data_IF_296591571669
#
_entry.id   IF_296591571669
#
_cell.length_a   1.000
_cell.length_b   1.000
_cell.length_c   1.000
_cell.angle_alpha   90.00
_cell.angle_beta   90.00
_cell.angle_gamma   90.00
#
_symmetry.space_group_name_H-M   'P 1'
#
loop_
_entity.id
_entity.type
_entity.pdbx_description
1 polymer ?
#
# COMPACT_ATOMS: atom_id res chain seq x y z
N UNK A 1 49.81 -51.81 2.44
CA UNK A 1 50.43 -50.59 3.20
C UNK A 1 49.95 -49.09 3.04
N UNK A 2 49.21 -48.24 3.45
CA UNK A 2 48.65 -47.16 2.71
C UNK A 2 47.83 -46.56 2.03
N UNK A 3 46.33 -46.13 1.25
CA UNK A 3 46.05 -44.64 2.01
C UNK A 3 46.38 -43.95 0.84
N UNK A 4 44.36 -43.58 0.33
CA UNK A 4 44.05 -42.59 -0.18
C UNK A 4 44.67 -41.90 -1.06
N UNK A 5 43.38 -42.26 -2.31
CA UNK A 5 43.54 -40.67 -2.92
C UNK A 5 42.10 -41.05 -3.82
N UNK A 6 41.05 -40.65 -3.81
CA UNK A 6 39.70 -40.11 -4.57
C UNK A 6 38.73 -40.54 -3.18
N UNK A 7 37.77 -39.24 -2.84
CA UNK A 7 36.99 -38.30 -3.38
C UNK A 7 37.35 -37.21 -3.15
N UNK A 8 37.42 -35.64 -3.93
CA UNK A 8 37.29 -34.49 -3.87
C UNK A 8 36.21 -34.20 -4.43
N UNK A 9 35.38 -35.12 -5.27
CA UNK A 9 34.11 -34.27 -5.67
C UNK A 9 33.00 -34.82 -5.12
N UNK A 10 32.94 -35.17 -3.93
CA UNK A 10 31.49 -35.85 -3.20
C UNK A 10 31.42 -34.57 -2.02
N UNK A 11 31.87 -33.49 -1.88
CA UNK A 11 31.44 -32.88 -0.73
C UNK A 11 31.87 -30.93 -0.96
N UNK A 12 30.44 -30.89 -2.28
CA UNK A 12 30.40 -29.58 -1.92
C UNK A 12 28.67 -29.62 -2.47
N UNK A 13 27.75 -30.67 -2.09
CA UNK A 13 26.78 -30.54 -2.02
C UNK A 13 25.88 -30.97 -0.91
N UNK A 14 26.01 -30.87 0.70
CA UNK A 14 25.68 -31.48 1.42
C UNK A 14 26.08 -30.33 2.93
N UNK A 15 25.00 -29.44 3.20
CA UNK A 15 25.11 -28.15 4.07
C UNK A 15 24.82 -26.78 3.24
N UNK A 16 23.82 -26.24 2.76
CA UNK A 16 22.65 -26.20 3.97
C UNK A 16 20.64 -26.60 3.22
N UNK A 17 20.80 -27.57 3.28
CA UNK A 17 19.30 -27.63 3.76
C UNK A 17 18.71 -26.62 5.08
N UNK A 18 19.31 -25.81 4.92
CA UNK A 18 18.83 -25.14 6.34
C UNK A 18 17.10 -24.58 5.52
N UNK A 19 16.35 -25.41 6.56
CA UNK A 19 14.90 -24.56 6.18
C UNK A 19 14.81 -23.05 6.47
N UNK A 20 15.26 -22.60 5.44
CA UNK A 20 14.72 -20.82 5.79
C UNK A 20 13.36 -21.05 5.72
N UNK A 21 12.92 -20.74 6.96
CA UNK A 21 11.46 -20.39 7.28
C UNK A 21 11.23 -19.62 6.09
N UNK A 22 10.08 -19.94 5.17
CA UNK A 22 9.69 -19.04 3.69
C UNK A 22 9.49 -17.72 4.49
N UNK A 23 10.54 -16.51 3.90
CA UNK A 23 10.14 -15.16 4.40
C UNK A 23 8.85 -14.79 3.96
N UNK A 24 8.33 -13.67 4.38
CA UNK A 24 6.72 -13.30 4.52
C UNK A 24 7.42 -11.94 3.82
N UNK A 25 6.84 -11.32 2.89
CA UNK A 25 7.42 -10.08 2.26
C UNK A 25 7.21 -9.10 3.53
N UNK A 26 8.14 -8.04 3.75
CA UNK A 26 8.54 -7.18 4.86
C UNK A 26 7.98 -5.65 4.59
N UNK A 27 7.66 -5.17 5.76
CA UNK A 27 7.82 -3.81 5.38
C UNK A 27 7.92 -2.90 6.25
N UNK A 28 8.93 -1.97 5.59
CA UNK A 28 10.04 -1.38 6.42
C UNK A 28 9.72 -0.54 7.28
N UNK A 29 10.02 0.06 8.27
CA UNK A 29 9.17 1.00 9.20
C UNK A 29 10.66 1.55 9.70
N UNK A 30 11.03 2.94 9.70
CA UNK A 30 11.16 3.48 10.65
C UNK A 30 10.78 4.90 11.68
N UNK A 31 10.71 3.68 12.75
CA UNK A 31 9.72 4.75 13.50
C UNK A 31 10.30 5.56 14.71
N UNK A 32 9.68 6.72 15.57
CA UNK A 32 10.47 7.41 16.48
C UNK A 32 9.27 7.04 17.52
N UNK A 33 9.79 6.61 18.86
CA UNK A 33 8.60 6.50 19.91
C UNK A 33 9.31 6.59 21.20
N UNK A 34 8.53 6.37 22.60
CA UNK A 34 8.95 5.65 23.66
C UNK A 34 9.34 4.70 23.92
N UNK A 35 10.29 3.78 24.04
CA UNK A 35 10.58 2.37 25.13
C UNK A 35 10.17 2.09 26.15
N UNK A 36 9.32 1.19 26.52
CA UNK A 36 9.12 0.65 27.14
C UNK A 36 9.04 -0.93 27.59
N UNK A 37 9.98 -1.65 28.44
CA UNK A 37 9.96 -3.02 29.00
C UNK A 37 8.68 -3.25 29.71
N UNK A 38 7.57 -3.53 28.92
CA UNK A 38 6.15 -4.13 29.65
C UNK A 38 6.75 -5.76 30.42
N UNK A 39 7.03 -6.03 32.17
CA UNK A 39 7.17 -6.72 32.31
C UNK A 39 5.72 -7.88 32.92
N UNK A 40 5.55 -8.89 32.49
CA UNK A 40 4.28 -9.30 32.56
C UNK A 40 4.69 -11.02 33.17
N UNK A 41 3.67 -11.70 33.98
CA UNK A 41 3.88 -12.93 34.05
C UNK A 41 3.61 -14.23 32.78
N UNK A 42 3.30 -13.65 31.86
CA UNK A 42 3.73 -14.40 30.44
C UNK A 42 5.18 -14.27 29.39
N UNK A 43 5.85 -13.03 29.98
CA UNK A 43 7.21 -12.59 29.57
C UNK A 43 7.22 -11.65 29.51
N UNK A 44 8.44 -10.70 29.33
CA UNK A 44 9.02 -9.11 29.05
C UNK A 44 8.89 -8.91 27.24
N UNK A 45 8.71 -7.97 27.25
CA UNK A 45 8.41 -7.30 26.39
C UNK A 45 8.64 -5.63 26.22
N UNK A 46 9.41 -5.50 24.81
CA UNK A 46 9.73 -4.38 24.91
C UNK A 46 9.28 -4.02 23.89
N UNK A 47 8.36 -3.00 24.28
CA UNK A 47 7.45 -1.89 23.19
C UNK A 47 7.53 -0.36 23.00
N UNK A 48 7.56 -0.47 22.02
CA UNK A 48 7.90 1.24 21.30
C UNK A 48 6.66 1.05 21.16
N UNK A 49 6.23 3.01 21.94
CA UNK A 49 5.28 3.56 21.87
C UNK A 49 5.36 4.64 21.15
N UNK A 50 5.03 5.36 20.28
CA UNK A 50 5.15 5.97 18.88
C UNK A 50 4.01 7.04 18.96
N UNK A 51 4.64 8.54 18.90
CA UNK A 51 4.11 9.60 19.42
C UNK A 51 2.93 9.83 18.47
N UNK A 52 2.58 8.96 17.31
CA UNK A 52 0.72 8.78 17.18
C UNK A 52 -0.07 7.80 17.58
N UNK A 53 0.44 7.31 19.30
CA UNK A 53 -0.37 6.39 19.61
C UNK A 53 -0.58 5.02 19.05
N UNK A 54 0.81 4.40 18.20
CA UNK A 54 0.54 2.95 17.91
C UNK A 54 1.51 2.29 18.96
N UNK A 55 1.61 1.11 19.28
CA UNK A 55 2.20 0.30 20.08
C UNK A 55 3.11 -0.76 19.15
N UNK A 56 4.10 -0.92 19.15
CA UNK A 56 5.10 -2.01 18.81
C UNK A 56 5.77 -2.78 19.30
N UNK A 57 5.95 -4.12 19.88
CA UNK A 57 6.43 -4.76 20.43
C UNK A 57 7.41 -5.50 19.40
N UNK A 58 8.95 -5.37 19.70
CA UNK A 58 9.97 -4.81 19.05
C UNK A 58 10.57 -6.28 19.75
N UNK A 59 10.59 -7.10 18.26
CA UNK A 59 11.42 -8.27 18.28
C UNK A 59 12.85 -8.54 17.16
N UNK A 60 13.58 -9.53 17.37
CA UNK A 60 14.99 -9.59 16.25
C UNK A 60 15.69 -9.43 16.92
N UNK A 61 15.83 -8.75 18.36
CA UNK A 61 17.14 -8.43 19.06
C UNK A 61 17.27 -8.75 20.33
N UNK A 62 18.33 -9.27 20.68
CA UNK A 62 18.61 -9.73 22.34
C UNK A 62 17.64 -8.36 23.26
N UNK A 63 16.96 -9.00 24.43
CA UNK A 63 16.17 -7.55 25.36
C UNK A 63 17.64 -6.57 25.97
N UNK A 64 18.56 -7.39 25.84
CA UNK A 64 19.59 -6.46 26.54
C UNK A 64 19.83 -5.27 25.74
N UNK A 65 19.87 -5.13 24.42
CA UNK A 65 19.72 -3.93 23.28
C UNK A 65 19.21 -3.23 23.72
N UNK A 66 17.91 -3.17 24.15
CA UNK A 66 16.43 -2.51 24.76
C UNK A 66 16.81 -1.82 26.08
N UNK A 67 17.49 -2.36 26.65
CA UNK A 67 17.38 -2.30 28.63
C UNK A 67 17.96 -1.08 28.57
N UNK A 68 19.07 -0.60 27.96
CA UNK A 68 19.90 0.84 28.36
C UNK A 68 19.01 1.78 27.72
N UNK A 69 17.94 1.41 26.82
CA UNK A 69 17.24 2.64 26.04
C UNK A 69 15.68 2.83 26.56
N UNK A 70 15.16 1.95 27.64
CA UNK A 70 13.73 2.09 28.64
C UNK A 70 13.63 3.11 29.02
N UNK A 71 12.53 3.70 28.65
CA UNK A 71 12.38 5.28 29.11
C UNK A 71 12.82 6.44 28.46
N UNK A 72 13.36 5.57 27.20
CA UNK A 72 13.90 6.91 26.44
C UNK A 72 13.35 7.03 25.44
N UNK A 73 13.05 8.27 24.78
CA UNK A 73 12.77 8.25 23.00
C UNK A 73 13.89 7.82 22.52
N UNK A 74 13.14 6.76 21.27
CA UNK A 74 14.31 6.09 20.42
C UNK A 74 13.78 6.00 19.29
N UNK A 75 14.83 6.38 18.05
CA UNK A 75 14.60 5.98 16.80
C UNK A 75 14.99 4.35 16.56
N UNK A 76 13.70 3.09 15.94
CA UNK A 76 13.44 2.33 15.51
C UNK A 76 13.48 1.96 14.13
N UNK A 77 14.65 1.46 13.45
CA UNK A 77 14.90 1.07 12.13
C UNK A 77 14.04 -0.14 12.39
N UNK A 78 13.06 -1.07 11.74
CA UNK A 78 12.82 -2.28 11.77
C UNK A 78 11.76 -2.70 10.72
N UNK A 79 10.79 -3.50 11.13
CA UNK A 79 10.15 -4.39 9.74
C UNK A 79 9.15 -5.44 10.23
N UNK A 80 7.79 -5.10 9.85
CA UNK A 80 7.04 -5.93 9.85
C UNK A 80 6.53 -6.87 9.11
N UNK A 81 6.48 -8.05 9.47
CA UNK A 81 6.27 -9.40 8.58
C UNK A 81 4.87 -9.29 7.53
N UNK A 82 4.30 -8.25 7.83
CA UNK A 82 3.46 -7.65 6.69
C UNK A 82 2.88 -6.85 7.11
N UNK A 83 2.05 -5.82 5.51
CA UNK A 83 2.06 -4.44 6.40
C UNK A 83 0.98 -3.89 6.66
N UNK A 84 0.26 -5.12 7.17
CA UNK A 84 -1.17 -4.73 7.85
C UNK A 84 -0.62 -5.46 9.55
N UNK A 85 0.27 -5.91 9.62
CA UNK A 85 0.85 -6.97 10.81
C UNK A 85 1.61 -5.56 11.75
N UNK A 86 0.86 -4.89 12.31
CA UNK A 86 1.43 -3.67 12.67
C UNK A 86 1.87 -3.77 14.32
N UNK A 87 1.43 -4.91 15.18
CA UNK A 87 1.85 -5.03 16.27
C UNK A 87 2.79 -5.67 16.61
N UNK A 88 3.97 -6.14 15.69
CA UNK A 88 5.13 -6.88 15.86
C UNK A 88 6.41 -6.30 14.76
N UNK A 89 7.32 -5.56 15.24
CA UNK A 89 8.05 -5.02 14.12
C UNK A 89 9.25 -5.76 14.68
N UNK A 90 10.65 -6.53 13.80
CA UNK A 90 11.38 -6.89 13.44
C UNK A 90 12.74 -6.11 13.52
N UNK A 91 13.67 -5.82 14.75
CA UNK A 91 13.99 -4.83 14.50
C UNK A 91 15.21 -4.74 14.09
N UNK A 92 16.21 -3.98 13.29
CA UNK A 92 17.57 -4.35 12.63
C UNK A 92 18.32 -3.50 13.24
N UNK A 93 17.74 -1.77 14.09
CA UNK A 93 18.33 -1.12 14.39
C UNK A 93 17.67 -0.18 15.38
N UNK A 94 18.49 0.17 16.75
CA UNK A 94 17.74 1.10 17.50
C UNK A 94 18.79 1.72 18.05
N UNK A 95 18.39 3.01 18.18
CA UNK A 95 19.36 4.35 19.12
C UNK A 95 18.34 5.41 19.95
N UNK A 96 19.63 6.16 20.79
CA UNK A 96 18.61 7.30 21.46
C UNK A 96 18.32 7.83 20.47
N UNK A 97 16.89 8.35 20.15
CA UNK A 97 16.49 9.70 19.57
C UNK A 97 16.26 10.96 20.66
N UNK A 98 16.90 11.95 21.12
CA UNK A 98 16.83 12.81 21.42
C UNK A 98 15.68 13.84 21.21
N UNK A 99 14.45 14.10 22.25
CA UNK A 99 13.50 14.74 21.92
C UNK A 99 14.11 16.00 21.59
N UNK A 100 14.88 16.32 20.24
CA UNK A 100 14.84 17.54 19.58
C UNK A 100 13.11 18.38 19.45
N UNK A 101 13.26 19.57 19.74
CA UNK A 101 12.27 20.36 20.40
C UNK A 101 12.19 20.83 18.55
N UNK A 102 13.12 20.91 17.96
CA UNK A 102 13.35 21.42 16.36
C UNK A 102 13.53 20.46 15.66
N UNK A 103 12.95 19.03 15.87
CA UNK A 103 13.01 17.96 14.82
C UNK A 103 12.49 18.30 13.63
N UNK A 104 13.09 17.87 12.97
CA UNK A 104 12.88 18.57 10.90
C UNK A 104 11.16 18.21 11.22
N UNK A 105 9.98 18.84 11.11
CA UNK A 105 8.68 18.95 10.82
C UNK A 105 9.17 18.09 9.15
N UNK A 106 8.40 16.86 8.91
CA UNK A 106 8.82 16.29 7.86
C UNK A 106 7.78 17.53 6.73
N UNK A 107 8.55 18.10 5.82
CA UNK A 107 8.07 19.13 5.09
C UNK A 107 6.21 18.54 4.47
N UNK A 108 5.48 19.51 4.86
CA UNK A 108 3.73 19.14 4.09
C UNK A 108 4.27 18.15 3.47
N UNK A 109 3.34 17.46 3.48
CA UNK A 109 2.58 16.48 1.56
C UNK A 109 2.37 17.16 0.18
N UNK A 110 2.54 16.94 -0.37
CA UNK A 110 1.60 17.72 -1.73
C UNK A 110 0.48 17.28 -1.62
N UNK A 111 -0.39 18.61 -1.65
CA UNK A 111 -1.76 18.12 -1.10
C UNK A 111 -3.04 17.42 -1.53
N UNK A 112 -2.10 17.20 -3.30
CA UNK A 112 -3.10 15.55 -3.94
C UNK A 112 -2.43 14.29 -3.01
N UNK A 113 -1.73 14.59 -2.11
CA UNK A 113 -1.20 12.81 -1.44
C UNK A 113 -1.96 12.93 -0.12
N UNK A 114 -3.19 13.49 0.08
CA UNK A 114 -3.78 13.64 1.68
C UNK A 114 -4.36 12.22 1.49
N UNK A 115 -3.94 11.59 2.44
CA UNK A 115 -4.34 10.09 2.94
C UNK A 115 -5.94 10.34 3.54
N UNK A 116 -6.92 9.04 3.11
CA UNK A 116 -8.09 9.01 3.47
C UNK A 116 -8.31 9.03 5.01
N UNK A 117 -9.14 9.97 6.04
CA UNK A 117 -9.15 9.20 7.32
C UNK A 117 -10.42 8.71 7.55
N UNK A 118 -10.87 7.49 8.68
CA UNK A 118 -11.92 7.06 9.18
C UNK A 118 -12.06 8.13 10.03
N UNK A 119 -13.84 8.79 10.16
CA UNK A 119 -14.61 9.31 10.93
C UNK A 119 -15.02 8.61 12.43
N UNK A 120 -16.17 7.42 11.54
CA UNK A 120 -16.65 6.71 12.06
C UNK A 120 -17.22 5.51 11.49
N UNK A 121 -17.15 4.45 11.82
CA UNK A 121 -17.79 3.23 11.45
C UNK A 121 -18.52 2.16 11.95
N UNK A 122 -19.59 1.73 11.15
CA UNK A 122 -20.78 1.12 11.39
C UNK A 122 -20.82 0.22 10.62
N UNK A 123 -20.37 -0.88 10.00
CA UNK A 123 -20.33 -1.97 8.95
C UNK A 123 -21.86 -2.17 8.51
N UNK A 124 -21.88 -2.17 7.27
CA UNK A 124 -21.25 -2.04 6.42
C UNK A 124 -20.81 -0.14 5.69
N UNK A 125 -21.41 0.75 7.05
CA UNK A 125 -21.57 1.83 6.24
C UNK A 125 -20.13 2.30 7.15
N UNK A 126 -19.05 3.08 6.42
CA UNK A 126 -17.93 4.25 6.70
C UNK A 126 -17.97 5.21 6.43
N UNK A 127 -17.95 6.21 7.33
CA UNK A 127 -17.85 7.83 7.33
C UNK A 127 -16.60 7.99 7.25
N UNK A 128 -16.07 8.89 5.86
CA UNK A 128 -14.58 9.24 5.52
C UNK A 128 -14.77 10.20 5.59
N UNK A 129 -13.33 10.94 5.71
CA UNK A 129 -13.30 12.60 5.14
C UNK A 129 -11.75 12.26 5.03
N UNK A 130 -11.61 13.30 4.13
CA UNK A 130 -9.96 13.39 3.14
C UNK A 130 -10.12 12.51 1.53
N UNK A 131 -11.88 12.36 1.05
CA UNK A 131 -11.77 11.39 0.16
C UNK A 131 -11.76 12.10 -1.17
N UNK A 132 -10.74 12.04 -1.86
CA UNK A 132 -10.67 12.71 -3.20
C UNK A 132 -11.59 13.06 -3.78
N UNK A 133 -11.94 13.72 -4.34
CA UNK A 133 -13.35 14.78 -5.08
C UNK A 133 -13.02 15.59 -6.21
N UNK A 134 -12.18 14.99 -7.22
CA UNK A 134 -12.40 15.79 -8.37
C UNK A 134 -11.34 17.13 -8.01
N UNK A 135 -11.35 18.27 -9.15
CA UNK A 135 -10.75 19.33 -9.11
C UNK A 135 -11.47 20.44 -7.74
N UNK A 136 -11.32 21.48 -7.55
CA UNK A 136 -11.82 22.69 -6.91
C UNK A 136 -12.19 23.73 -8.27
N UNK A 137 -13.63 24.32 -8.06
CA UNK A 137 -14.20 24.53 -9.02
C UNK A 137 -13.57 26.14 -9.58
N UNK A 138 -13.50 26.12 -11.19
CA UNK A 138 -12.73 27.08 -11.06
C UNK A 138 -11.40 27.67 -11.22
N UNK A 139 -10.51 26.42 -10.60
CA UNK A 139 -9.24 26.30 -10.70
C UNK A 139 -8.70 25.17 -11.68
N UNK A 140 -7.16 25.78 -11.89
CA UNK A 140 -6.55 24.75 -13.05
C UNK A 140 -6.43 23.24 -12.53
N UNK A 141 -6.94 22.68 -13.38
CA UNK A 141 -6.94 20.71 -13.07
C UNK A 141 -5.53 20.24 -12.91
N UNK A 142 -4.51 20.53 -12.20
CA UNK A 142 -3.29 20.22 -11.46
C UNK A 142 -3.37 19.28 -10.30
N UNK A 143 -1.99 18.64 -9.59
CA UNK A 143 -2.02 18.44 -8.28
C UNK A 143 -2.29 19.12 -6.91
N UNK A 144 -2.10 20.41 -7.39
CA UNK A 144 -2.38 21.64 -6.05
C UNK A 144 -3.65 21.59 -6.14
N UNK A 145 -4.83 21.67 -6.76
CA UNK A 145 -5.96 22.12 -6.84
C UNK A 145 -6.86 20.86 -6.84
N UNK A 146 -6.56 19.94 -6.26
CA UNK A 146 -7.69 18.73 -6.19
C UNK A 146 -8.85 19.35 -4.71
N UNK A 147 -9.84 18.54 -5.08
CA UNK A 147 -11.16 18.54 -4.19
C UNK A 147 -10.98 17.55 -2.98
N UNK A 148 -10.87 17.81 -2.28
CA UNK A 148 -11.02 16.76 -0.96
C UNK A 148 -12.50 16.97 0.33
N UNK A 149 -13.29 15.82 0.35
CA UNK A 149 -14.78 15.96 0.70
C UNK A 149 -14.89 14.74 2.02
N UNK A 150 -15.79 14.70 2.90
CA UNK A 150 -16.24 13.80 3.67
C UNK A 150 -17.50 13.11 3.01
N UNK A 151 -17.42 11.57 2.62
CA UNK A 151 -17.77 10.89 2.11
C UNK A 151 -18.70 10.06 3.25
N UNK A 152 -19.89 9.52 2.89
CA UNK A 152 -20.40 8.19 3.60
C UNK A 152 -20.04 7.24 2.05
N UNK A 153 -19.48 6.15 2.79
CA UNK A 153 -19.33 4.68 1.98
C UNK A 153 -20.34 3.65 2.52
N UNK A 154 -21.12 3.18 1.90
CA UNK A 154 -21.84 1.73 1.70
C UNK A 154 -21.26 0.66 1.57
N UNK A 155 -20.21 -0.10 2.06
CA UNK A 155 -19.44 -1.80 1.17
C UNK A 155 -20.10 -2.83 0.66
N UNK A 156 -21.73 -2.60 1.24
CA UNK A 156 -22.74 -3.88 0.66
C UNK A 156 -23.07 -3.41 -0.78
N UNK A 157 -22.76 -2.21 -1.08
CA UNK A 157 -22.91 -1.45 -2.53
C UNK A 157 -22.15 -1.65 -3.80
N UNK A 158 -20.95 -3.19 -3.20
CA UNK A 158 -20.13 -2.91 -4.35
C UNK A 158 -20.93 -3.80 -5.16
N UNK A 159 -20.83 -3.44 -6.61
CA UNK A 159 -20.75 -4.66 -8.02
C UNK A 159 -19.84 -5.28 -8.25
N UNK A 160 -18.29 -4.63 -8.69
CA UNK A 160 -17.29 -5.27 -9.19
C UNK A 160 -15.70 -4.55 -8.45
N UNK A 161 -14.70 -5.37 -8.16
CA UNK A 161 -13.69 -4.96 -7.77
C UNK A 161 -12.89 -4.59 -9.17
N UNK A 162 -11.81 -4.27 -9.17
CA UNK A 162 -10.72 -4.59 -9.99
C UNK A 162 -9.23 -4.23 -9.83
N UNK A 163 -8.66 -5.08 -10.01
CA UNK A 163 -7.08 -4.55 -10.10
C UNK A 163 -6.77 -3.77 -11.47
N UNK A 164 -6.13 -2.27 -11.02
CA UNK A 164 -6.00 -1.51 -12.20
C UNK A 164 -4.49 -1.29 -12.50
N UNK A 165 -4.16 -1.19 -13.67
CA UNK A 165 -2.62 -0.90 -14.19
C UNK A 165 -2.92 0.41 -14.92
N UNK A 166 -2.29 1.19 -14.63
CA UNK A 166 -1.76 2.61 -14.89
C UNK A 166 -0.48 2.45 -15.69
N UNK A 167 -0.20 1.84 -17.13
CA UNK A 167 1.03 2.43 -17.35
C UNK A 167 1.88 3.81 -17.45
N UNK A 168 2.83 4.08 -17.22
CA UNK A 168 3.60 4.92 -17.59
C UNK A 168 4.76 5.30 -18.19
N UNK A 169 5.30 5.98 -19.46
CA UNK A 169 6.57 5.95 -20.29
C UNK A 169 8.12 5.79 -19.21
N UNK A 170 8.72 4.85 -19.63
CA UNK A 170 8.65 3.98 -20.56
C UNK A 170 7.44 2.50 -19.99
N UNK A 171 6.36 2.34 -20.79
CA UNK A 171 5.44 1.37 -20.98
C UNK A 171 5.84 0.33 -20.25
N UNK A 172 7.22 -0.02 -20.96
CA UNK A 172 7.18 -1.77 -21.15
C UNK A 172 8.45 -1.48 -19.43
N UNK A 173 8.81 -0.74 -18.84
CA UNK A 173 9.24 -1.35 -17.55
C UNK A 173 8.51 -0.58 -16.43
N UNK A 174 7.23 0.34 -16.62
CA UNK A 174 6.86 1.07 -15.24
C UNK A 174 5.31 1.58 -15.47
N UNK A 175 4.88 1.09 -14.31
CA UNK A 175 3.45 0.66 -14.00
C UNK A 175 3.18 0.77 -12.88
N UNK A 176 1.83 1.80 -12.89
CA UNK A 176 1.21 1.92 -11.60
C UNK A 176 0.12 1.19 -11.14
N UNK A 177 -0.14 0.00 -9.87
CA UNK A 177 -1.12 -0.67 -9.74
C UNK A 177 -2.50 0.44 -8.48
N UNK A 178 -2.96 0.12 -8.40
CA UNK A 178 -4.43 0.69 -8.29
C UNK A 178 -5.76 -0.41 -7.82
N UNK A 179 -6.60 0.09 -7.21
CA UNK A 179 -7.76 -0.65 -7.04
C UNK A 179 -9.12 -0.14 -6.94
N UNK A 180 -9.80 -0.53 -7.81
CA UNK A 180 -11.30 0.12 -8.15
C UNK A 180 -12.41 -0.54 -7.70
N UNK A 181 -13.24 0.15 -7.35
CA UNK A 181 -14.50 -0.68 -6.67
C UNK A 181 -15.67 0.13 -7.57
N UNK A 182 -16.31 -0.72 -8.70
CA UNK A 182 -17.49 -0.36 -8.90
C UNK A 182 -18.77 -0.19 -8.00
N UNK A 183 -19.63 0.74 -8.08
CA UNK A 183 -20.80 1.03 -6.47
C UNK A 183 -22.15 0.99 -7.37
N UNK A 184 -23.37 0.29 -6.63
CA UNK A 184 -24.41 1.39 -6.75
C UNK A 184 -25.09 2.27 -6.71
N UNK A 185 -25.62 3.48 -7.07
CA UNK A 185 -26.12 4.11 -6.49
C UNK A 185 -26.42 4.07 -5.50
N UNK A 186 -25.86 5.41 -4.58
CA UNK A 186 -25.58 5.67 -2.92
C UNK A 186 -24.69 5.11 -2.01
N UNK A 187 -23.80 4.54 -3.26
CA UNK A 187 -22.61 3.49 -2.38
C UNK A 187 -21.53 4.26 -2.27
N UNK A 188 -21.47 5.55 -2.44
CA UNK A 188 -20.11 6.94 -2.19
C UNK A 188 -20.92 7.93 -2.55
N UNK A 189 -21.18 9.10 -1.41
CA UNK A 189 -22.13 10.10 -1.26
C UNK A 189 -21.17 10.99 -0.42
N UNK A 190 -21.00 12.19 -1.02
CA UNK A 190 -20.08 13.01 -0.06
C UNK A 190 -21.31 13.72 0.72
N UNK A 191 -20.90 14.82 1.53
CA UNK A 191 -21.48 15.63 2.68
C UNK A 191 -22.51 16.36 1.92
N UNK A 192 -21.94 16.74 0.86
CA UNK A 192 -23.24 17.60 -0.16
C UNK A 192 -24.33 16.85 -0.64
N UNK A 193 -24.36 15.53 -0.81
CA UNK A 193 -25.16 14.59 -1.43
C UNK A 193 -24.99 14.46 -3.02
N UNK A 194 -23.39 15.04 -3.54
CA UNK A 194 -22.58 13.82 -5.08
C UNK A 194 -22.25 12.41 -4.58
N UNK A 195 -22.54 12.03 -5.67
CA UNK A 195 -22.62 10.51 -5.64
C UNK A 195 -21.67 9.93 -6.77
N UNK A 196 -20.57 9.42 -6.59
CA UNK A 196 -19.74 8.63 -7.89
C UNK A 196 -20.10 6.98 -7.53
N UNK A 197 -20.07 6.96 -9.03
CA UNK A 197 -19.83 5.48 -9.59
C UNK A 197 -18.88 4.08 -8.99
N UNK A 198 -18.44 4.79 -7.85
CA UNK A 198 -16.91 4.28 -7.72
C UNK A 198 -16.41 4.64 -6.47
N UNK A 199 -15.28 4.13 -6.17
CA UNK A 199 -13.83 4.42 -5.17
C UNK A 199 -12.74 3.41 -5.32
N UNK A 200 -11.76 4.40 -5.26
CA UNK A 200 -10.47 3.74 -5.68
C UNK A 200 -9.40 3.92 -4.36
N UNK A 201 -8.24 2.82 -4.50
CA UNK A 201 -7.45 2.73 -3.40
C UNK A 201 -5.89 2.91 -4.53
N UNK A 202 -5.36 4.09 -4.24
CA UNK A 202 -4.04 4.58 -5.06
C UNK A 202 -3.12 4.38 -3.59
N UNK A 203 -2.25 3.41 -3.40
CA UNK A 203 -0.75 3.15 -2.65
C UNK A 203 0.38 4.28 -3.62
N UNK A 204 0.91 5.21 -2.99
CA UNK A 204 2.02 6.29 -3.34
C UNK A 204 3.17 6.52 -2.73
N UNK A 205 4.02 6.68 -3.21
CA UNK A 205 5.72 7.44 -2.81
C UNK A 205 5.17 8.83 -2.29
N UNK A 206 4.97 8.68 -1.08
CA UNK A 206 4.72 10.49 -0.47
C UNK A 206 6.23 11.14 -0.55
N UNK A 207 5.92 12.36 -1.17
CA UNK A 207 6.58 13.40 -1.68
C UNK A 207 6.44 14.59 -1.22
N UNK A 208 7.24 15.15 -0.05
CA UNK A 208 7.31 16.42 0.13
C UNK A 208 7.20 17.41 -0.84
N UNK A 209 7.00 19.11 -0.71
CA UNK A 209 6.83 19.83 -1.50
C UNK A 209 7.87 20.25 -2.52
N UNK A 210 8.94 19.70 -2.09
CA UNK A 210 10.47 19.64 -2.98
C UNK A 210 11.13 18.73 -3.24
N UNK A 211 10.24 17.61 -3.60
CA UNK A 211 11.08 16.26 -3.75
C UNK A 211 9.87 16.02 -4.63
N UNK A 212 10.83 15.34 -5.80
CA UNK A 212 10.11 14.68 -6.94
C UNK A 212 10.62 13.41 -6.73
N UNK A 213 9.16 12.46 -7.36
CA UNK A 213 9.66 11.15 -7.52
C UNK A 213 11.18 10.56 -8.55
N UNK A 214 11.35 9.84 -7.75
CA UNK A 214 12.83 8.81 -9.08
C UNK A 214 12.45 6.92 -8.05
N UNK A 215 12.73 6.30 -9.54
CA UNK A 215 12.52 4.76 -8.98
C UNK A 215 14.05 4.80 -8.45
N UNK A 216 15.29 5.31 -8.61
CA UNK A 216 15.98 4.86 -8.09
C UNK A 216 15.99 5.67 -6.34
N UNK A 217 15.39 6.73 -6.68
CA UNK A 217 14.94 7.31 -5.14
C UNK A 217 13.92 6.14 -4.27
N UNK A 218 12.91 5.16 -5.07
CA UNK A 218 12.23 5.07 -4.56
C UNK A 218 12.57 3.30 -4.15
N UNK A 219 14.09 3.07 -4.52
CA UNK A 219 14.94 1.63 -4.09
C UNK A 219 15.98 2.17 -2.76
N UNK A 220 15.58 3.72 -2.44
CA UNK A 220 16.13 3.56 -1.05
C UNK A 220 14.66 4.40 -0.14
N UNK A 221 15.25 4.28 1.13
CA UNK A 221 13.62 4.28 1.90
C UNK A 221 13.97 6.18 2.44
N UNK A 222 13.00 7.04 1.41
CA UNK A 222 13.37 8.48 1.16
C UNK A 222 11.99 8.73 0.73
N UNK A 223 11.23 7.76 0.51
CA UNK A 223 9.47 8.28 -0.19
C UNK A 223 8.97 7.71 1.09
N UNK A 224 8.39 8.40 1.75
CA UNK A 224 7.10 7.49 2.85
C UNK A 224 5.71 7.02 1.79
N UNK A 225 5.23 6.45 2.86
CA UNK A 225 4.03 5.74 2.02
C UNK A 225 2.74 5.98 2.23
N UNK A 226 1.73 6.78 1.03
CA UNK A 226 0.46 7.57 1.07
C UNK A 226 -0.70 6.36 0.37
N UNK A 227 -1.56 6.42 1.42
CA UNK A 227 -2.32 5.42 0.67
C UNK A 227 -3.90 6.53 0.60
N UNK A 228 -4.11 7.10 -0.64
CA UNK A 228 -5.20 7.89 -0.94
C UNK A 228 -6.54 7.24 -1.50
N UNK A 229 -7.21 7.70 -1.36
CA UNK A 229 -9.19 6.70 -1.43
C UNK A 229 -9.49 8.59 -2.15
N UNK A 230 -10.62 7.89 -3.38
CA UNK A 230 -11.26 8.80 -3.87
C UNK A 230 -12.70 8.30 -4.85
N UNK A 231 -13.00 9.14 -5.29
CA UNK A 231 -13.72 8.84 -6.35
C UNK A 231 -13.63 8.60 -7.55
N UNK A 232 -14.02 7.04 -8.34
CA UNK A 232 -13.55 7.37 -9.37
C UNK A 232 -13.85 7.82 -10.63
N UNK A 233 -14.53 8.85 -10.79
CA UNK A 233 -14.51 9.83 -11.51
C UNK A 233 -13.05 11.13 -11.48
N UNK A 234 -13.13 11.01 -10.46
CA UNK A 234 -11.50 12.07 -10.03
C UNK A 234 -10.20 11.64 -11.05
N UNK A 235 -10.38 9.59 -10.59
CA UNK A 235 -8.86 9.26 -10.67
C UNK A 235 -8.88 9.25 -12.73
N UNK A 236 -10.22 8.66 -13.24
CA UNK A 236 -9.78 8.85 -14.78
C UNK A 236 -10.27 10.13 -14.95
N UNK A 237 -10.48 11.31 -14.74
CA UNK A 237 -10.55 12.78 -14.89
C UNK A 237 -9.12 12.57 -15.03
N UNK A 238 -8.36 12.13 -13.79
CA UNK A 238 -6.72 12.75 -13.86
C UNK A 238 -5.74 12.04 -14.62
N UNK A 239 -5.69 11.01 -14.81
CA UNK A 239 -5.64 10.29 -15.46
C UNK A 239 -5.25 10.18 -16.75
N UNK A 240 -7.16 10.32 -17.52
CA UNK A 240 -7.33 9.58 -18.66
C UNK A 240 -7.33 10.95 -19.30
N UNK A 241 -8.15 12.29 -19.09
CA UNK A 241 -8.46 13.60 -19.70
C UNK A 241 -7.09 14.12 -19.35
N UNK A 242 -6.86 14.86 -18.07
CA UNK A 242 -5.57 15.48 -18.13
C UNK A 242 -3.95 15.03 -18.24
N UNK A 243 -3.79 14.04 -17.57
CA UNK A 243 -2.32 13.13 -18.39
C UNK A 243 -2.05 12.35 -19.47
N UNK A 244 -3.74 12.49 -20.49
CA UNK A 244 -3.58 11.62 -21.37
C UNK A 244 -3.22 10.03 -21.43
N UNK A 245 -3.51 9.70 -20.24
CA UNK A 245 -2.94 8.00 -19.62
C UNK A 245 -3.65 7.23 -20.32
N UNK A 246 -3.63 6.14 -20.31
CA UNK A 246 -4.16 4.55 -20.05
C UNK A 246 -4.54 3.47 -19.13
N UNK A 247 -5.63 3.00 -18.63
CA UNK A 247 -5.87 2.19 -17.19
C UNK A 247 -6.42 1.05 -18.42
N UNK A 248 -5.62 -0.01 -17.45
CA UNK A 248 -6.36 -1.39 -17.32
C UNK A 248 -6.59 -1.88 -16.46
N UNK A 249 -8.43 -2.15 -16.37
CA UNK A 249 -9.21 -2.95 -15.55
C UNK A 249 -9.25 -4.03 -15.23
N UNK A 250 -8.57 -5.16 -14.63
CA UNK A 250 -8.95 -6.51 -14.36
C UNK A 250 -9.72 -6.81 -13.50
N UNK A 251 -11.07 -7.71 -13.65
CA UNK A 251 -12.01 -7.71 -12.80
C UNK A 251 -11.54 -9.21 -11.98
N UNK A 252 -11.62 -8.75 -10.60
CA UNK A 252 -11.09 -9.28 -9.73
C UNK A 252 -12.41 -10.71 -9.48
N UNK A 253 -11.91 -11.97 -8.93
CA UNK A 253 -12.52 -13.04 -9.14
C UNK A 253 -13.22 -13.70 -7.58
N UNK A 254 -13.65 -12.51 -7.32
CA UNK A 254 -14.57 -12.86 -5.82
C UNK A 254 -15.75 -13.29 -5.40
N UNK A 255 -16.17 -13.18 -4.28
CA UNK A 255 -17.52 -13.49 -3.95
C UNK A 255 -17.85 -12.24 -3.74
N UNK A 256 -19.13 -12.01 -3.82
CA UNK A 256 -20.02 -10.44 -3.52
C UNK A 256 -19.54 -10.26 -1.86
N UNK A 257 -19.60 -10.99 -0.74
CA UNK A 257 -19.36 -10.47 0.52
C UNK A 257 -17.84 -10.35 0.10
N UNK A 258 -16.53 -11.21 -0.19
CA UNK A 258 -15.18 -10.76 -0.23
C UNK A 258 -14.61 -9.58 -1.10
N UNK A 259 -15.61 -9.25 -1.84
CA UNK A 259 -15.77 -8.09 -2.43
C UNK A 259 -15.91 -6.63 -1.42
N UNK A 260 -17.10 -6.74 -1.08
CA UNK A 260 -17.39 -5.98 -0.09
C UNK A 260 -16.88 -6.06 0.98
N UNK A 261 -16.09 -6.99 1.52
CA UNK A 261 -15.15 -6.71 2.86
C UNK A 261 -13.93 -6.48 2.33
N UNK A 262 -13.29 -6.75 1.33
CA UNK A 262 -11.58 -6.29 0.91
C UNK A 262 -12.20 -4.66 0.78
N UNK A 263 -13.26 -3.99 0.06
CA UNK A 263 -13.32 -2.91 0.27
C UNK A 263 -13.59 -2.35 1.75
N UNK A 264 -13.85 -3.16 2.81
CA UNK A 264 -13.86 -2.64 4.00
C UNK A 264 -12.57 -2.65 4.40
N UNK A 265 -11.63 -3.83 4.28
CA UNK A 265 -10.24 -3.72 4.55
C UNK A 265 -9.11 -2.74 4.17
N UNK A 266 -9.19 -2.34 2.81
CA UNK A 266 -8.89 -0.92 2.30
C UNK A 266 -9.09 0.23 3.01
N UNK A 267 -10.64 0.35 3.61
CA UNK A 267 -11.11 1.98 3.92
C UNK A 267 -10.12 1.86 5.42
N UNK A 268 -9.64 0.74 5.96
CA UNK A 268 -9.31 0.38 7.71
C UNK A 268 -8.05 0.28 7.14
N UNK A 269 -6.96 -0.36 6.11
CA UNK A 269 -5.50 -0.21 5.89
C UNK A 269 -5.20 1.55 5.28
N UNK A 270 -6.24 2.24 4.47
CA UNK A 270 -5.67 3.02 4.17
C UNK A 270 -5.95 4.34 5.14
N UNK A 271 -6.66 3.86 6.06
CA UNK A 271 -6.94 5.11 7.48
C UNK A 271 -5.72 4.84 8.47
N UNK A 272 -4.97 3.83 8.42
CA UNK A 272 -3.88 3.94 9.84
C UNK A 272 -2.93 5.18 9.61
N UNK A 273 -2.45 5.28 10.79
CA UNK A 273 -1.53 5.99 10.59
C UNK A 273 0.07 5.62 10.29
N UNK A 274 0.16 5.97 9.14
CA UNK A 274 1.76 5.38 8.15
C UNK A 274 2.86 6.07 8.50
N UNK A 275 2.75 7.25 9.51
CA UNK A 275 4.03 7.99 9.98
C UNK A 275 5.13 7.04 9.87
N UNK A 276 6.11 7.40 9.59
CA UNK A 276 7.60 6.24 9.40
C UNK A 276 7.77 5.29 8.19
N UNK A 277 6.62 5.19 8.01
CA UNK A 277 6.15 4.02 7.04
C UNK A 277 6.95 4.65 5.36
N UNK A 278 7.56 3.62 4.93
CA UNK A 278 8.40 4.03 3.81
C UNK A 278 8.23 3.03 2.69
N UNK A 279 7.63 3.84 1.35
CA UNK A 279 7.39 3.43 0.11
C UNK A 279 8.82 2.82 -0.93
N UNK A 280 8.76 1.65 -0.09
CA UNK A 280 10.22 0.64 -1.30
C UNK A 280 9.62 0.18 -2.61
N UNK A 281 10.19 0.30 -3.72
CA UNK A 281 9.85 -0.33 -4.86
C UNK A 281 9.81 -1.80 -5.26
N UNK A 282 10.48 -2.16 -4.17
CA UNK A 282 10.37 -4.00 -3.83
C UNK A 282 9.67 -3.71 -3.21
N UNK A 283 9.73 -4.06 -1.83
CA UNK A 283 9.25 -4.19 -0.84
C UNK A 283 8.12 -3.91 0.20
N UNK A 284 7.96 -2.11 -0.03
CA UNK A 284 6.99 -2.20 0.15
C UNK A 284 5.77 -1.46 -0.76
N UNK A 285 5.59 -0.92 -1.87
CA UNK A 285 4.88 -0.43 -2.81
C UNK A 285 3.45 -1.14 -3.29
N UNK A 286 2.77 -0.38 -4.34
CA UNK A 286 1.75 -0.17 -4.68
C UNK A 286 1.33 -1.23 -4.59
N UNK A 287 1.88 -2.29 -5.41
CA UNK A 287 1.58 -4.05 -5.89
C UNK A 287 1.61 -4.61 -4.41
N UNK A 288 2.63 -5.06 -4.19
CA UNK A 288 2.61 -5.41 -2.53
C UNK A 288 1.50 -5.26 -1.81
N UNK A 289 1.14 -4.38 -1.92
CA UNK A 289 0.21 -4.00 -0.83
C UNK A 289 -1.39 -4.09 -0.98
N UNK A 290 -1.39 -4.00 -2.08
CA UNK A 290 -2.63 -4.26 -2.69
C UNK A 290 -3.08 -6.00 -2.77
N UNK A 291 -1.96 -6.97 -3.26
CA UNK A 291 -1.65 -8.82 -3.11
C UNK A 291 -1.89 -8.61 -0.96
N UNK A 292 -0.96 -7.84 -0.72
CA UNK A 292 -1.81 -8.07 1.33
C UNK A 292 -2.95 -7.72 1.23
N UNK A 293 -3.76 -7.08 0.76
CA UNK A 293 -5.26 -6.59 1.30
C UNK A 293 -5.58 -8.01 0.54
N UNK A 294 -5.64 -8.09 -0.55
CA UNK A 294 -6.44 -9.47 -1.42
C UNK A 294 -6.24 -10.48 -0.85
N UNK A 295 -5.20 -10.85 -0.50
CA UNK A 295 -4.91 -11.80 0.71
C UNK A 295 -5.89 -12.14 1.85
N UNK A 296 -6.22 -10.65 2.35
CA UNK A 296 -7.15 -10.67 3.42
C UNK A 296 -8.85 -11.26 3.13
N UNK A 297 -8.79 -11.43 1.99
CA UNK A 297 -9.94 -11.80 1.70
C UNK A 297 -10.19 -13.52 1.31
N UNK A 298 -8.98 -13.60 0.55
CA UNK A 298 -8.95 -14.87 0.09
C UNK A 298 -8.83 -16.35 0.83
N UNK A 299 -9.46 -17.09 0.54
CA UNK A 299 -9.15 -18.84 1.43
C UNK A 299 -7.50 -19.35 1.59
N UNK A 300 -7.34 -19.74 2.08
CA UNK A 300 -5.47 -19.60 2.48
C UNK A 300 -5.17 -20.33 2.07
N UNK A 301 -5.46 -21.46 0.98
CA UNK A 301 -5.44 -22.39 -0.40
C UNK A 301 -5.11 -21.49 -1.59
N UNK A 302 -5.50 -19.99 -1.92
CA UNK A 302 -5.83 -19.10 -2.71
C UNK A 302 -4.37 -17.86 -2.75
N UNK A 303 -4.29 -17.99 -0.99
CA UNK A 303 -3.29 -16.82 -0.79
C UNK A 303 -2.30 -16.74 -1.87
N UNK A 304 -2.07 -15.42 -2.20
CA UNK A 304 -0.93 -15.43 -3.27
C UNK A 304 0.87 -14.85 -1.82
N UNK A 305 1.48 -15.97 -1.69
CA UNK A 305 3.09 -15.98 -1.41
C UNK A 305 3.80 -14.68 -2.24
N UNK A 306 4.03 -13.39 -1.26
CA UNK A 306 4.56 -12.56 -1.93
C UNK A 306 6.14 -12.31 -2.43
N UNK A 307 6.64 -13.84 -2.27
CA UNK A 307 7.77 -14.26 -2.68
C UNK A 307 7.66 -14.97 -3.88
N UNK A 308 6.45 -15.35 -4.62
CA UNK A 308 6.55 -15.88 -5.89
C UNK A 308 5.95 -14.64 -7.11
N UNK A 309 6.04 -13.32 -6.34
CA UNK A 309 5.96 -12.02 -7.28
C UNK A 309 6.98 -11.62 -7.66
N UNK A 310 7.47 -11.71 -8.97
CA UNK A 310 8.22 -11.83 -9.58
C UNK A 310 8.96 -10.34 -9.20
N UNK A 311 9.84 -10.06 -8.56
CA UNK A 311 10.25 -8.73 -8.27
C UNK A 311 11.52 -7.97 -9.09
N UNK A 312 11.57 -6.89 -8.73
CA UNK A 312 12.72 -5.90 -9.95
C UNK A 312 14.34 -6.04 -9.82
N UNK A 313 14.82 -6.73 -8.79
CA UNK A 313 15.84 -7.56 -8.24
C UNK A 313 16.29 -8.35 -9.72
N UNK A 314 15.46 -9.00 -10.12
CA UNK A 314 15.84 -9.85 -10.98
C UNK A 314 15.59 -10.05 -12.55
N UNK A 315 14.97 -8.67 -13.23
CA UNK A 315 14.63 -8.53 -14.37
C UNK A 315 14.23 -7.42 -14.30
N UNK A 316 15.03 -6.42 -14.84
CA UNK A 316 14.59 -4.82 -15.27
C UNK A 316 13.34 -4.52 -16.02
N UNK A 317 13.21 -5.73 -17.17
CA UNK A 317 12.21 -6.04 -18.15
C UNK A 317 10.87 -6.03 -17.36
N UNK A 318 10.65 -7.14 -16.41
CA UNK A 318 10.26 -7.98 -15.60
C UNK A 318 9.52 -7.02 -14.23
N UNK A 319 8.85 -5.88 -14.22
CA UNK A 319 8.06 -4.79 -13.19
C UNK A 319 7.54 -5.62 -12.40
N UNK A 320 7.10 -5.82 -11.29
CA UNK A 320 6.02 -6.01 -10.19
C UNK A 320 4.56 -5.96 -11.05
N UNK A 321 4.22 -4.33 -11.78
CA UNK A 321 2.73 -4.10 -12.13
C UNK A 321 2.39 -4.60 -13.31
N UNK A 322 3.91 -4.80 -14.16
CA UNK A 322 3.17 -4.89 -15.67
C UNK A 322 3.24 -6.44 -15.87
N UNK A 323 3.36 -7.94 -14.65
CA UNK A 323 3.68 -8.56 -14.26
C UNK A 323 2.27 -9.55 -13.78
N UNK A 324 2.25 -8.74 -12.78
CA UNK A 324 1.29 -9.21 -11.57
C UNK A 324 -0.21 -9.66 -12.41
N UNK A 325 -0.60 -8.71 -12.94
CA UNK A 325 -1.82 -9.21 -13.25
C UNK A 325 -1.93 -10.70 -14.23
N UNK A 326 -0.88 -11.06 -15.05
CA UNK A 326 -0.57 -12.26 -15.79
C UNK A 326 -0.88 -13.46 -14.61
N UNK A 327 0.04 -12.79 -13.65
CA UNK A 327 0.21 -14.15 -12.77
C UNK A 327 -1.02 -14.31 -12.05
N UNK A 328 -1.94 -12.98 -11.68
CA UNK A 328 -3.66 -13.27 -11.17
C UNK A 328 -4.29 -14.05 -12.34
N UNK A 329 -4.21 -13.90 -13.74
CA UNK A 329 -5.36 -14.82 -14.11
C UNK A 329 -4.14 -16.02 -14.13
N UNK A 330 -3.32 -16.36 -14.06
CA UNK A 330 -2.94 -17.64 -14.38
C UNK A 330 -3.52 -18.38 -12.47
N UNK A 331 -3.50 -17.93 -11.68
CA UNK A 331 -3.84 -18.08 -10.08
C UNK A 331 -5.68 -18.07 -10.48
N UNK A 332 -6.09 -17.67 -11.56
CA UNK A 332 -7.27 -17.86 -11.22
C UNK A 332 -8.10 -16.85 -10.44
N UNK A 333 -7.43 -15.64 -10.35
CA UNK A 333 -7.65 -14.46 -8.97
C UNK A 333 -8.65 -12.98 -10.10
N UNK A 334 -8.07 -13.21 -11.08
CA UNK A 334 -8.61 -11.71 -12.24
C UNK A 334 -9.11 -12.37 -13.25
N UNK A 335 -9.95 -11.79 -14.21
CA UNK A 335 -10.23 -12.06 -15.22
C UNK A 335 -9.68 -11.33 -16.70
N UNK A 336 -9.45 -11.50 -17.71
CA UNK A 336 -9.39 -10.54 -18.65
C UNK A 336 -9.58 -9.15 -18.25
N UNK A 337 -8.47 -8.47 -18.77
CA UNK A 337 -8.92 -7.07 -18.86
C UNK A 337 -10.37 -6.37 -19.87
N UNK A 338 -11.10 -5.47 -18.87
CA UNK A 338 -11.58 -4.69 -20.11
C UNK A 338 -11.49 -3.93 -20.95
N UNK A 339 -11.82 -3.61 -21.98
CA UNK A 339 -11.00 -2.65 -23.34
C UNK A 339 -10.49 -1.27 -22.36
N UNK A 340 -9.37 -1.33 -23.37
CA UNK A 340 -8.49 -0.06 -22.57
C UNK A 340 -9.43 1.54 -22.55
N UNK A 341 -8.99 1.84 -21.40
CA UNK A 341 -9.79 2.70 -20.93
C UNK A 341 -8.83 4.25 -20.86
N UNK A 342 -9.54 5.68 -22.17
CA UNK A 342 -8.40 6.06 -22.61
C UNK A 342 -9.35 7.67 -22.49
N UNK A 343 -8.29 8.78 -22.67
CA UNK A 343 -9.73 10.04 -22.97
C UNK A 343 -10.71 10.10 -23.97
N UNK A 344 -10.41 9.18 -24.38
CA UNK A 344 -11.89 9.06 -26.09
C UNK A 344 -12.92 8.12 -25.21
N UNK A 345 -12.88 7.16 -24.43
CA UNK A 345 -13.74 6.32 -23.85
C UNK A 345 -13.86 6.04 -22.64
N UNK A 346 -13.31 6.79 -21.66
CA UNK A 346 -13.83 6.81 -20.22
C UNK A 346 -14.98 7.11 -19.99
N UNK A 347 -15.79 8.11 -19.90
CA UNK A 347 -16.81 8.62 -19.81
C UNK A 347 -17.97 7.80 -20.16
N UNK A 348 -17.84 7.27 -21.36
CA UNK A 348 -18.95 6.07 -22.23
C UNK A 348 -18.93 4.63 -21.23
N UNK A 349 -17.38 4.53 -21.16
CA UNK A 349 -17.27 2.92 -20.22
C UNK A 349 -17.84 3.15 -18.56
N UNK A 350 -18.20 4.03 -18.14
CA UNK A 350 -18.43 4.13 -16.92
C UNK A 350 -19.60 5.05 -16.88
N UNK A 351 -20.11 5.64 -17.79
CA UNK A 351 -21.44 6.39 -17.73
C UNK A 351 -21.56 7.75 -17.27
N UNK A 352 -20.45 8.26 -17.00
CA UNK A 352 -20.43 9.65 -16.42
C UNK A 352 -20.79 10.54 -17.72
N UNK A 353 -21.33 11.67 -17.07
CA UNK A 353 -22.30 13.07 -17.48
C UNK A 353 -20.66 13.57 -18.33
N UNK A 354 -21.41 14.23 -19.68
CA UNK A 354 -20.25 15.02 -20.48
C UNK A 354 -20.09 16.48 -19.40
N UNK A 355 -18.74 16.72 -19.48
CA UNK A 355 -18.48 18.31 -18.74
C UNK A 355 -19.06 19.19 -19.18
N UNK A 356 -20.06 20.23 -19.08
CA UNK A 356 -20.50 21.07 -19.45
C UNK A 356 -19.68 21.78 -20.70
N UNK A 357 -20.25 21.94 -21.20
CA UNK A 357 -19.42 22.87 -22.66
C UNK A 357 -18.92 24.09 -22.04
N UNK A 358 -17.60 24.43 -22.40
CA UNK A 358 -16.94 25.75 -21.45
C UNK A 358 -17.99 26.76 -22.50
#
# INVERSE_FOLDING_TARGET
MNRRLVPFVLMMLMLCLGQGQPGLAQVNYRLTGMLEIVRHSSGTYPILRTGDGRLFNLTGMPLAKFTPLEGQNVVVEGSARQGDQLTDLKVTSIAAAPIDPKAVVLPPMKPHQTPVKLVSQRPPLYQLANVRWGYIPGQPRNNDNFRFVKATLDTSKVEQAYFVIKPFPPEWIAAHSLMYWSLKPGGLVSETGEQASGIFLSIEAYQRKDQSYSLIGGLKNTFGSAWIMGAWEDYTTQSCEVQNEKLFLYPLKLTQTQMSTLLAEAVLQASVDRTGEFYHTITNNCTNNLIILMNRVLPAERRINLWTIPSMVYNLRATMPIIVPKMLMKKGLVGEPLPEVNARNFRQTFGFAAPPSR
#
